data_IF_943496832832
#
_entry.id   IF_943496832832
#
_cell.length_a   1.000
_cell.length_b   1.000
_cell.length_c   1.000
_cell.angle_alpha   90.00
_cell.angle_beta   90.00
_cell.angle_gamma   90.00
#
_symmetry.space_group_name_H-M   'P 1'
#
loop_
_entity.id
_entity.type
_entity.pdbx_description
1 polymer ?
#
# COMPACT_ATOMS: atom_id res chain seq x y z
N UNK A 1 -11.47 -1.63 -29.43
CA UNK A 1 -11.48 -0.31 -30.49
C UNK A 1 -10.09 0.08 -31.42
N UNK A 2 -8.65 -0.13 -31.15
CA UNK A 2 -8.19 -0.14 -32.34
C UNK A 2 -7.90 -1.65 -33.14
N UNK A 3 -7.93 -2.93 -32.68
CA UNK A 3 -8.00 -4.07 -33.47
C UNK A 3 -9.45 -4.93 -33.79
N UNK A 4 -10.20 -4.24 -33.31
CA UNK A 4 -11.70 -4.65 -33.69
C UNK A 4 -11.99 -3.59 -34.43
N UNK A 5 -11.14 -2.53 -35.05
CA UNK A 5 -11.74 -1.65 -35.98
C UNK A 5 -11.48 -2.46 -37.71
N UNK A 6 -10.62 -3.73 -38.10
CA UNK A 6 -10.55 -4.12 -38.92
C UNK A 6 -9.67 -3.59 -40.02
N UNK A 7 -8.89 -2.33 -39.60
CA UNK A 7 -7.92 -1.18 -39.87
C UNK A 7 -6.61 -1.52 -39.99
N UNK A 8 -6.24 -2.53 -39.16
CA UNK A 8 -4.71 -3.00 -38.89
C UNK A 8 -4.91 -4.57 -38.57
N UNK A 9 -4.90 -5.31 -39.62
CA UNK A 9 -5.08 -6.93 -39.82
C UNK A 9 -3.18 -7.78 -39.27
N UNK A 10 -3.50 -8.36 -38.73
CA UNK A 10 -2.22 -8.98 -37.94
C UNK A 10 -1.40 -9.41 -38.98
N UNK A 11 -1.71 -9.98 -40.29
CA UNK A 11 -0.36 -9.92 -41.39
C UNK A 11 0.28 -8.64 -41.71
N UNK A 12 -0.26 -7.68 -41.55
CA UNK A 12 0.62 -6.52 -41.74
C UNK A 12 0.87 -5.51 -40.99
N UNK A 13 0.38 -5.58 -39.22
CA UNK A 13 0.58 -4.86 -38.36
C UNK A 13 1.14 -5.61 -37.17
N UNK A 14 1.69 -5.58 -36.68
CA UNK A 14 2.53 -6.30 -35.12
C UNK A 14 1.49 -5.15 -33.71
N UNK A 15 0.69 -5.07 -33.26
CA UNK A 15 0.28 -4.27 -32.24
C UNK A 15 0.76 -4.36 -31.14
N UNK A 16 2.05 -3.63 -30.39
CA UNK A 16 2.58 -4.48 -29.17
C UNK A 16 1.90 -3.64 -28.18
N UNK A 17 1.11 -3.69 -26.87
CA UNK A 17 0.87 -2.94 -25.97
C UNK A 17 1.84 -2.91 -24.72
N UNK A 18 2.38 -1.67 -24.40
CA UNK A 18 3.57 -1.59 -23.41
C UNK A 18 2.91 -0.75 -22.00
N UNK A 19 3.34 -1.63 -20.61
CA UNK A 19 2.90 -0.73 -19.55
C UNK A 19 3.39 -2.27 -18.65
N UNK A 20 3.53 -0.93 -17.56
CA UNK A 20 4.16 -1.79 -16.10
C UNK A 20 3.32 -3.18 -15.57
N UNK A 21 1.97 -3.25 -16.09
CA UNK A 21 1.19 -4.63 -15.40
C UNK A 21 0.64 -5.21 -16.89
N UNK A 22 0.98 -5.55 -17.79
CA UNK A 22 1.33 -6.49 -18.61
C UNK A 22 2.19 -7.64 -18.74
N UNK A 23 2.08 -8.78 -18.83
CA UNK A 23 3.23 -9.67 -18.80
C UNK A 23 4.68 -9.45 -18.92
N UNK A 24 5.64 -10.05 -18.24
CA UNK A 24 6.99 -9.46 -18.41
C UNK A 24 6.85 -10.15 -20.25
N UNK A 25 7.10 -11.41 -20.38
CA UNK A 25 7.26 -11.96 -21.85
C UNK A 25 6.35 -11.40 -22.99
N UNK A 26 4.91 -10.73 -22.58
CA UNK A 26 4.57 -9.84 -23.67
C UNK A 26 5.33 -8.65 -23.87
N UNK A 27 5.91 -7.89 -22.99
CA UNK A 27 6.65 -6.58 -22.90
C UNK A 27 8.29 -6.86 -23.65
N UNK A 28 8.50 -8.26 -23.44
CA UNK A 28 9.78 -8.58 -24.35
C UNK A 28 9.45 -8.70 -25.55
N UNK A 29 8.16 -9.19 -26.34
CA UNK A 29 8.04 -8.94 -27.62
C UNK A 29 8.50 -8.04 -28.24
N UNK A 30 8.07 -6.55 -27.61
CA UNK A 30 9.00 -5.42 -28.07
C UNK A 30 9.67 -5.22 -28.73
N UNK A 31 10.85 -6.14 -28.00
CA UNK A 31 12.44 -5.80 -28.91
C UNK A 31 12.72 -6.87 -30.03
N UNK A 32 11.59 -7.62 -30.15
CA UNK A 32 11.87 -8.64 -31.69
C UNK A 32 11.66 -7.59 -32.91
N UNK A 33 11.93 -8.52 -33.74
CA UNK A 33 11.89 -7.45 -35.06
C UNK A 33 10.89 -7.68 -35.97
N UNK A 34 9.97 -7.04 -36.22
CA UNK A 34 8.82 -7.65 -37.10
C UNK A 34 9.38 -8.39 -38.29
N UNK A 35 8.17 -9.20 -38.86
CA UNK A 35 8.74 -10.38 -40.28
C UNK A 35 8.39 -9.32 -41.21
N UNK A 36 9.20 -9.38 -42.20
CA UNK A 36 8.92 -8.62 -43.50
C UNK A 36 7.87 -8.50 -44.12
N UNK A 37 7.77 -7.04 -44.49
CA UNK A 37 6.06 -6.99 -44.72
C UNK A 37 5.39 -6.12 -43.49
N UNK A 38 5.54 -6.22 -42.31
CA UNK A 38 4.79 -6.78 -40.83
C UNK A 38 5.19 -4.87 -40.68
N UNK A 39 4.47 -3.89 -40.02
CA UNK A 39 5.13 -3.13 -39.01
C UNK A 39 4.39 -3.41 -37.74
N UNK A 40 5.71 -3.50 -36.93
CA UNK A 40 5.68 -3.05 -35.83
C UNK A 40 4.91 -2.27 -35.20
N UNK A 41 4.08 -1.79 -34.18
CA UNK A 41 3.37 -0.88 -33.81
C UNK A 41 3.21 -0.95 -31.77
N UNK A 42 3.78 0.41 -31.35
CA UNK A 42 3.98 -0.35 -29.50
C UNK A 42 3.32 1.10 -29.38
N UNK A 43 2.47 0.68 -28.34
CA UNK A 43 1.45 1.50 -27.81
C UNK A 43 2.08 1.49 -26.34
N UNK A 44 2.73 2.69 -25.56
CA UNK A 44 3.45 2.59 -24.61
C UNK A 44 2.94 3.91 -23.40
N UNK A 45 2.75 4.20 -22.33
CA UNK A 45 3.09 4.61 -21.05
C UNK A 45 4.71 5.46 -21.04
N UNK A 46 4.96 5.84 -20.19
CA UNK A 46 6.05 6.51 -20.17
C UNK A 46 7.04 5.65 -19.70
N UNK A 47 7.10 4.36 -19.57
CA UNK A 47 7.85 3.81 -19.51
C UNK A 47 9.18 3.07 -20.65
N UNK A 48 8.58 3.04 -21.77
CA UNK A 48 9.34 3.75 -22.88
C UNK A 48 10.42 4.85 -23.12
N UNK A 49 10.06 5.33 -22.25
CA UNK A 49 10.96 6.72 -22.16
C UNK A 49 12.21 6.89 -21.39
N UNK A 50 12.21 5.91 -20.14
CA UNK A 50 12.85 5.88 -19.83
C UNK A 50 13.56 4.69 -19.52
N UNK A 51 12.87 3.33 -18.98
CA UNK A 51 13.09 2.06 -18.52
C UNK A 51 13.35 1.36 -19.48
N UNK A 52 13.24 1.51 -20.88
CA UNK A 52 12.76 0.46 -22.01
C UNK A 52 13.46 1.61 -23.02
N UNK A 53 14.32 0.47 -23.85
CA UNK A 53 15.11 0.98 -25.21
C UNK A 53 14.87 0.17 -26.45
N UNK A 54 14.12 0.96 -27.05
CA UNK A 54 13.68 -0.04 -28.40
C UNK A 54 14.34 0.73 -29.46
N UNK A 55 15.18 -0.03 -30.48
CA UNK A 55 16.45 0.39 -31.40
C UNK A 55 15.94 0.60 -32.70
N UNK A 56 14.67 0.10 -32.76
CA UNK A 56 14.15 -0.09 -34.44
C UNK A 56 13.20 1.32 -34.54
N UNK A 57 12.51 2.02 -33.47
CA UNK A 57 12.34 2.87 -33.36
C UNK A 57 11.92 4.39 -34.38
N UNK A 58 11.98 4.39 -35.59
CA UNK A 58 11.88 4.93 -36.79
C UNK A 58 10.43 6.48 -36.45
N UNK A 59 9.52 6.34 -35.52
CA UNK A 59 8.50 7.00 -36.07
C UNK A 59 8.09 6.84 -33.99
N UNK A 60 7.50 8.18 -33.46
CA UNK A 60 7.65 8.55 -32.54
C UNK A 60 5.77 9.13 -32.38
N UNK A 61 5.06 8.66 -31.98
CA UNK A 61 3.72 9.75 -32.19
C UNK A 61 3.61 9.80 -30.31
N UNK A 62 3.98 10.98 -30.29
CA UNK A 62 3.83 11.67 -28.95
C UNK A 62 2.34 12.54 -28.59
N UNK A 63 1.66 11.70 -27.64
CA UNK A 63 0.44 12.53 -27.05
C UNK A 63 0.35 13.27 -26.41
N UNK A 64 1.54 14.16 -25.61
CA UNK A 64 1.69 14.95 -25.02
C UNK A 64 1.40 15.44 -23.36
N UNK A 65 0.71 13.50 -23.06
CA UNK A 65 0.32 13.31 -21.61
C UNK A 65 0.96 12.38 -20.87
N UNK A 66 0.63 12.59 -19.90
CA UNK A 66 1.13 11.17 -18.73
C UNK A 66 0.42 10.96 -17.52
N UNK A 67 0.36 10.14 -16.98
CA UNK A 67 -0.45 10.18 -15.90
C UNK A 67 0.58 10.16 -14.10
N UNK A 68 0.42 11.00 -13.66
CA UNK A 68 1.63 11.28 -12.42
C UNK A 68 0.94 10.69 -11.45
N UNK A 69 1.89 10.30 -10.24
CA UNK A 69 0.82 10.36 -8.74
C UNK A 69 1.47 11.49 -8.14
N UNK A 70 0.30 12.28 -7.93
CA UNK A 70 0.55 13.60 -6.54
C UNK A 70 0.33 13.19 -5.69
N UNK A 71 0.68 14.32 -4.05
CA UNK A 71 -0.08 14.01 -3.10
C UNK A 71 -0.46 15.40 -2.88
N UNK A 72 -2.19 15.33 -2.21
CA UNK A 72 -2.68 16.56 -1.89
C UNK A 72 -3.15 16.43 -0.23
N UNK A 73 -2.00 17.24 0.22
CA UNK A 73 -1.87 17.41 1.50
C UNK A 73 -3.32 18.26 2.10
N UNK A 74 -4.02 18.98 1.84
CA UNK A 74 -5.25 19.38 2.16
C UNK A 74 -6.37 18.47 2.10
N UNK A 75 -6.08 17.20 1.45
CA UNK A 75 -7.04 16.16 1.95
C UNK A 75 -6.81 15.16 2.02
N UNK A 76 -5.03 15.21 2.19
CA UNK A 76 -4.62 13.76 2.81
C UNK A 76 -4.97 12.69 1.83
N UNK A 77 -4.87 12.78 0.47
CA UNK A 77 -5.17 11.69 -0.49
C UNK A 77 -4.25 11.77 -2.08
N UNK A 78 -3.27 10.82 -1.73
CA UNK A 78 -2.92 10.46 -3.57
C UNK A 78 -3.89 10.74 -4.50
N UNK A 79 -3.52 11.60 -5.21
CA UNK A 79 -3.96 11.57 -6.76
C UNK A 79 -3.45 10.94 -8.40
N UNK A 80 -4.27 10.33 -8.88
CA UNK A 80 -3.56 10.11 -10.06
C UNK A 80 -4.32 10.66 -11.29
N UNK A 81 -3.75 11.47 -11.62
CA UNK A 81 -3.91 12.44 -12.71
C UNK A 81 -3.17 13.03 -14.49
N UNK A 82 -3.92 13.01 -15.30
CA UNK A 82 -3.83 12.87 -16.95
C UNK A 82 -2.95 14.46 -16.48
N UNK A 83 -1.74 14.77 -16.85
CA UNK A 83 -1.25 16.11 -17.10
C UNK A 83 -0.17 15.69 -18.17
N UNK A 84 -0.20 17.06 -18.75
CA UNK A 84 0.91 17.56 -19.83
C UNK A 84 2.50 17.02 -19.41
N UNK A 85 3.31 16.65 -20.24
CA UNK A 85 4.41 16.34 -20.09
C UNK A 85 5.16 17.59 -20.27
N UNK A 86 6.55 17.71 -19.80
CA UNK A 86 7.15 18.82 -19.99
C UNK A 86 8.11 18.70 -21.28
N UNK A 87 8.91 20.38 -21.73
CA UNK A 87 9.84 20.32 -22.64
C UNK A 87 10.89 18.92 -22.45
N UNK A 88 11.12 18.88 -21.50
CA UNK A 88 12.39 17.83 -21.20
C UNK A 88 11.54 16.68 -21.52
N UNK A 89 10.55 15.88 -21.36
CA UNK A 89 10.65 14.64 -21.62
C UNK A 89 9.78 14.90 -23.10
N UNK A 90 9.17 16.01 -24.18
CA UNK A 90 9.04 15.59 -25.40
C UNK A 90 10.50 15.82 -26.38
N UNK A 91 11.47 15.96 -25.10
CA UNK A 91 12.29 15.86 -26.02
C UNK A 91 13.25 14.45 -25.88
N UNK A 92 13.10 13.72 -24.67
CA UNK A 92 13.62 12.94 -24.42
C UNK A 92 12.80 11.86 -25.36
N UNK A 93 11.40 11.84 -25.98
CA UNK A 93 10.37 11.16 -27.00
C UNK A 93 10.78 11.06 -27.81
N UNK A 94 11.59 12.85 -28.41
CA UNK A 94 11.97 12.84 -29.38
C UNK A 94 13.14 12.44 -30.05
N UNK A 95 14.37 11.92 -28.84
CA UNK A 95 15.41 11.22 -28.62
C UNK A 95 14.99 9.50 -28.92
N UNK A 96 14.26 8.97 -28.94
CA UNK A 96 13.72 7.61 -28.97
C UNK A 96 13.80 7.26 -30.81
N UNK A 97 13.62 8.45 -31.21
CA UNK A 97 13.52 8.39 -33.01
C UNK A 97 15.20 8.63 -33.30
N UNK A 98 15.95 7.76 -34.59
CA UNK A 98 16.85 8.24 -34.57
C UNK A 98 17.78 7.38 -34.60
N UNK A 99 17.76 6.63 -34.23
CA UNK A 99 19.02 5.43 -33.51
C UNK A 99 19.40 4.81 -34.45
N UNK A 100 18.85 4.15 -35.22
CA UNK A 100 18.97 3.71 -36.44
C UNK A 100 19.28 4.09 -37.39
N UNK A 101 18.03 4.97 -37.73
CA UNK A 101 18.15 5.70 -39.21
C UNK A 101 17.59 7.44 -38.92
N UNK A 102 17.24 8.20 -40.14
CA UNK A 102 16.86 9.34 -39.55
C UNK A 102 15.24 9.18 -39.42
N UNK A 103 14.57 9.19 -38.35
CA UNK A 103 12.98 9.64 -37.76
C UNK A 103 12.52 10.73 -37.69
N UNK A 104 11.30 10.19 -37.09
CA UNK A 104 10.24 11.26 -37.20
C UNK A 104 9.47 11.34 -35.36
N UNK A 105 9.20 12.75 -35.12
CA UNK A 105 8.57 12.55 -34.08
C UNK A 105 7.40 13.68 -34.08
N UNK A 106 6.48 13.37 -33.93
CA UNK A 106 4.82 13.75 -33.89
C UNK A 106 4.30 13.62 -32.93
N UNK A 107 4.39 15.34 -32.45
CA UNK A 107 3.45 15.99 -31.01
C UNK A 107 2.35 16.12 -31.27
N UNK A 108 1.02 15.49 -30.90
CA UNK A 108 -0.29 15.81 -31.02
C UNK A 108 0.07 17.04 -29.60
N UNK A 109 0.52 17.79 -29.95
CA UNK A 109 -0.07 19.66 -29.50
C UNK A 109 0.24 20.50 -30.60
N UNK A 110 -0.19 21.64 -30.20
CA UNK A 110 -0.33 23.17 -31.05
C UNK A 110 1.43 23.45 -30.88
N UNK A 111 1.76 23.89 -31.46
CA UNK A 111 2.88 24.77 -31.16
C UNK A 111 2.49 25.86 -29.82
N UNK A 112 1.51 26.45 -29.49
CA UNK A 112 0.94 27.43 -28.68
C UNK A 112 1.25 26.33 -27.40
N UNK A 113 0.45 25.00 -27.42
CA UNK A 113 0.69 24.49 -26.24
C UNK A 113 1.73 23.86 -25.90
N UNK A 114 2.65 23.19 -26.73
CA UNK A 114 4.37 23.54 -26.44
C UNK A 114 5.05 24.64 -25.81
N UNK A 115 4.75 25.88 -26.27
CA UNK A 115 5.18 26.86 -25.74
C UNK A 115 4.53 27.38 -24.33
N UNK A 116 3.45 26.57 -23.50
CA UNK A 116 3.43 27.08 -22.43
C UNK A 116 3.65 25.39 -21.29
N UNK A 117 4.32 24.93 -22.63
CA UNK A 117 4.75 23.42 -21.76
C UNK A 117 6.05 23.71 -20.10
N UNK A 118 5.87 23.62 -18.97
CA UNK A 118 6.92 23.60 -18.51
C UNK A 118 8.31 22.97 -18.55
N UNK A 119 9.51 23.38 -18.27
CA UNK A 119 10.79 23.01 -18.61
C UNK A 119 11.02 21.28 -18.54
N UNK A 120 11.00 21.23 -17.35
CA UNK A 120 11.27 19.83 -16.45
C UNK A 120 9.61 19.52 -15.77
N UNK A 121 9.43 17.87 -15.73
CA UNK A 121 8.29 17.59 -14.28
C UNK A 121 8.55 18.25 -13.03
N UNK A 122 7.45 18.51 -12.20
CA UNK A 122 7.54 18.54 -10.62
C UNK A 122 8.08 17.70 -10.08
N UNK A 123 9.63 17.98 -9.69
CA UNK A 123 10.26 17.07 -8.09
C UNK A 123 9.28 16.24 -7.60
N UNK A 124 9.91 14.97 -7.24
CA UNK A 124 9.12 13.52 -6.60
C UNK A 124 9.00 14.31 -4.99
N UNK A 125 9.80 15.23 -4.49
CA UNK A 125 9.56 15.43 -3.40
C UNK A 125 9.04 16.75 -2.94
N UNK A 126 8.36 17.30 -3.59
CA UNK A 126 7.10 18.24 -3.64
C UNK A 126 5.58 18.06 -4.25
N UNK A 127 5.81 16.14 -4.31
CA UNK A 127 4.24 15.92 -5.14
C UNK A 127 4.31 14.56 -4.24
N UNK A 128 5.17 13.94 -3.44
CA UNK A 128 4.85 12.79 -2.80
C UNK A 128 5.14 12.84 -1.13
N UNK A 129 4.06 11.83 -0.37
CA UNK A 129 4.10 12.24 1.49
C UNK A 129 5.71 11.97 1.76
N UNK A 130 5.84 12.56 2.90
CA UNK A 130 7.26 12.68 3.29
C UNK A 130 7.42 11.85 4.38
N UNK A 131 6.57 11.04 5.13
CA UNK A 131 6.94 10.59 6.09
C UNK A 131 8.67 9.60 6.08
N UNK A 132 8.86 9.01 5.15
CA UNK A 132 10.17 8.08 5.43
C UNK A 132 11.30 9.23 5.54
N UNK A 133 11.10 10.06 4.51
CA UNK A 133 12.37 10.99 4.27
C UNK A 133 12.30 12.00 5.96
N UNK A 134 11.32 12.13 6.36
CA UNK A 134 11.12 12.52 7.59
C UNK A 134 12.14 11.83 8.72
N UNK A 135 11.57 10.50 8.38
CA UNK A 135 12.07 9.75 9.50
C UNK A 135 13.54 9.60 9.25
N UNK A 136 13.80 9.60 7.93
CA UNK A 136 15.24 9.25 7.78
C UNK A 136 16.02 10.78 8.29
N UNK A 137 15.63 11.71 7.77
CA UNK A 137 16.37 12.82 8.29
C UNK A 137 16.57 12.74 9.88
N UNK A 138 15.60 12.61 11.02
CA UNK A 138 15.48 12.22 12.25
C UNK A 138 16.63 11.12 12.66
N UNK A 139 16.46 10.06 11.99
CA UNK A 139 18.00 9.34 11.95
C UNK A 139 19.53 9.84 11.97
N UNK A 140 19.37 10.41 10.86
CA UNK A 140 20.53 11.49 10.28
C UNK A 140 20.93 12.33 11.01
N UNK A 141 20.03 12.46 12.02
CA UNK A 141 20.44 13.62 13.53
C UNK A 141 20.57 15.02 12.92
N UNK A 142 19.56 15.46 11.64
CA UNK A 142 19.62 17.13 10.82
C UNK A 142 18.82 18.16 11.33
N UNK A 143 18.56 17.68 12.97
CA UNK A 143 17.99 18.60 13.46
C UNK A 143 16.19 18.50 13.29
N UNK A 144 15.81 19.73 13.79
CA UNK A 144 14.26 19.87 13.39
C UNK A 144 13.98 20.02 12.00
N UNK A 145 12.87 19.45 11.65
CA UNK A 145 12.62 19.41 10.36
C UNK A 145 11.71 20.57 9.98
N UNK A 146 11.47 21.70 10.47
CA UNK A 146 11.05 23.52 10.16
C UNK A 146 12.23 24.02 9.52
N UNK A 147 13.68 23.40 10.47
CA UNK A 147 14.90 24.19 10.38
C UNK A 147 15.73 23.50 8.90
N UNK A 148 15.83 22.09 8.81
CA UNK A 148 16.15 21.70 7.95
C UNK A 148 15.73 21.93 6.13
N UNK A 149 14.28 21.49 6.09
CA UNK A 149 13.60 20.94 5.36
C UNK A 149 13.55 22.46 4.23
N UNK A 150 13.54 23.54 4.44
CA UNK A 150 13.36 24.88 3.86
C UNK A 150 15.00 25.05 3.29
N UNK A 151 16.01 24.26 3.57
CA UNK A 151 17.39 24.41 2.81
C UNK A 151 17.54 23.29 1.75
N UNK A 152 16.26 22.71 1.61
CA UNK A 152 16.94 21.31 0.11
C UNK A 152 16.51 22.29 -1.01
N UNK A 153 16.83 22.02 -2.12
CA UNK A 153 17.19 22.69 -3.46
C UNK A 153 15.82 22.54 -3.78
N UNK A 154 14.73 22.06 -3.92
CA UNK A 154 13.27 22.22 -4.11
C UNK A 154 12.25 21.89 -2.54
N UNK A 155 12.41 23.07 -1.43
CA UNK A 155 11.57 22.64 -0.66
C UNK A 155 10.17 22.30 -0.46
N UNK A 156 9.69 21.26 0.05
CA UNK A 156 8.30 20.54 -0.06
C UNK A 156 7.56 21.98 0.83
N UNK A 157 6.50 21.79 0.18
CA UNK A 157 5.29 22.56 1.01
C UNK A 157 5.01 22.37 2.37
N UNK A 158 5.32 23.69 3.22
CA UNK A 158 4.79 23.40 4.66
C UNK A 158 4.02 22.34 5.21
N UNK A 159 2.24 22.57 4.36
CA UNK A 159 1.79 21.59 4.89
C UNK A 159 1.90 20.11 4.62
N UNK A 160 2.82 19.83 3.87
CA UNK A 160 2.67 18.46 3.48
C UNK A 160 4.24 18.22 4.50
N UNK A 161 4.73 18.76 4.95
CA UNK A 161 5.79 18.40 5.72
C UNK A 161 4.93 18.38 7.44
N UNK A 162 3.69 18.94 7.73
CA UNK A 162 2.92 19.53 8.64
C UNK A 162 2.18 17.88 8.82
N UNK A 163 1.54 17.06 7.67
CA UNK A 163 0.65 16.14 7.60
C UNK A 163 1.55 15.07 7.73
N UNK A 164 2.61 14.88 7.27
CA UNK A 164 3.69 13.68 7.67
C UNK A 164 4.19 13.78 8.98
N UNK A 165 4.36 15.18 9.36
CA UNK A 165 5.12 14.85 11.05
C UNK A 165 3.96 14.74 11.75
N UNK A 166 2.43 14.80 11.79
CA UNK A 166 1.29 14.34 12.32
C UNK A 166 1.43 13.55 12.28
N UNK A 167 0.78 12.45 11.24
CA UNK A 167 1.44 10.66 11.27
C UNK A 167 2.02 10.38 12.04
N UNK A 168 3.28 10.70 11.96
CA UNK A 168 4.55 10.34 12.34
C UNK A 168 4.31 10.12 14.11
N UNK A 169 3.96 11.18 14.70
CA UNK A 169 3.34 11.45 16.08
C UNK A 169 2.10 10.60 16.40
N UNK A 170 0.99 10.14 15.27
CA UNK A 170 0.24 9.46 15.81
C UNK A 170 0.42 8.00 16.00
N UNK A 171 1.63 7.82 14.75
CA UNK A 171 1.97 6.32 15.01
C UNK A 171 3.18 6.39 16.37
N UNK A 172 3.30 7.08 16.74
CA UNK A 172 4.57 7.20 18.12
C UNK A 172 5.89 7.00 17.91
N UNK A 173 5.88 7.53 16.48
CA UNK A 173 7.55 7.35 15.94
C UNK A 173 8.65 8.16 16.27
N UNK A 174 8.02 9.43 16.33
CA UNK A 174 8.20 10.58 16.62
C UNK A 174 7.06 10.95 18.28
N UNK A 175 8.26 11.48 19.23
CA UNK A 175 7.26 12.57 20.38
C UNK A 175 6.71 14.03 19.61
N UNK A 176 6.57 14.43 20.76
CA UNK A 176 5.29 16.01 20.85
C UNK A 176 7.04 16.90 20.53
N UNK A 177 7.82 16.53 20.23
CA UNK A 177 9.26 17.29 20.04
C UNK A 177 9.99 17.59 19.15
N UNK A 178 8.98 16.36 18.17
CA UNK A 178 9.84 16.24 16.98
C UNK A 178 11.02 14.70 17.24
N UNK A 179 11.44 14.13 18.44
CA UNK A 179 12.18 13.54 19.04
C UNK A 179 12.24 11.91 18.35
N UNK A 180 12.92 11.82 17.81
CA UNK A 180 12.94 9.82 17.74
C UNK A 180 12.26 9.17 18.67
N UNK A 181 11.37 7.90 19.17
CA UNK A 181 11.37 7.40 19.45
C UNK A 181 11.64 5.91 19.75
N UNK A 182 12.27 4.82 20.34
CA UNK A 182 12.15 3.32 19.75
C UNK A 182 11.83 2.93 18.96
N UNK A 183 10.28 3.83 18.83
CA UNK A 183 9.68 2.99 17.79
C UNK A 183 10.10 3.59 16.38
N UNK A 184 10.47 4.70 16.48
CA UNK A 184 10.73 5.15 15.48
C UNK A 184 12.02 5.04 14.80
N UNK A 185 12.82 4.68 15.78
CA UNK A 185 14.22 4.22 15.34
C UNK A 185 14.06 2.74 14.58
N UNK A 186 13.46 2.04 14.80
CA UNK A 186 13.45 0.83 14.45
C UNK A 186 12.87 1.00 13.15
N UNK A 187 11.22 1.15 13.00
CA UNK A 187 10.76 1.73 11.37
C UNK A 187 11.47 2.58 10.70
N UNK A 188 12.52 3.80 11.14
CA UNK A 188 13.85 3.97 10.32
C UNK A 188 15.07 3.08 9.51
N UNK A 189 14.72 2.02 10.27
CA UNK A 189 15.72 1.22 9.81
C UNK A 189 15.34 0.45 9.16
N UNK A 190 13.51 -0.13 8.74
CA UNK A 190 13.09 -0.93 7.89
C UNK A 190 12.81 -0.32 6.56
N UNK A 191 12.96 -0.57 5.38
CA UNK A 191 12.98 -0.19 4.23
C UNK A 191 11.46 0.04 3.68
N UNK A 192 11.17 0.24 4.59
CA UNK A 192 9.09 0.21 3.74
C UNK A 192 8.66 1.54 4.52
N UNK A 193 7.55 1.89 4.13
CA UNK A 193 6.67 2.87 4.97
C UNK A 193 6.35 2.74 6.87
N UNK A 194 6.76 3.37 7.79
CA UNK A 194 6.49 3.30 9.01
C UNK A 194 4.80 2.52 9.62
N UNK A 195 4.12 3.00 8.63
CA UNK A 195 2.49 2.30 9.08
C UNK A 195 2.75 0.66 8.97
N UNK A 196 3.30 0.41 7.82
CA UNK A 196 3.27 -1.27 7.23
C UNK A 196 4.63 -1.81 8.33
N UNK A 197 5.91 -1.04 8.60
CA UNK A 197 6.23 -1.08 9.41
C UNK A 197 6.02 -1.68 10.87
N UNK A 198 5.49 -0.29 11.66
CA UNK A 198 4.63 -0.68 13.26
C UNK A 198 3.78 -1.85 12.95
N UNK A 199 3.34 -2.15 11.46
CA UNK A 199 1.96 -3.77 11.54
C UNK A 199 2.88 -4.57 11.38
N UNK A 200 4.28 -4.87 11.17
CA UNK A 200 5.52 -5.59 11.03
C UNK A 200 5.77 -6.38 12.39
N UNK A 201 6.51 -4.71 13.16
CA UNK A 201 6.51 -5.04 14.33
C UNK A 201 5.66 -5.52 15.46
N UNK A 202 4.62 -4.99 15.43
CA UNK A 202 3.65 -5.80 15.79
C UNK A 202 3.01 -7.04 15.88
N UNK A 203 3.53 -7.23 14.64
CA UNK A 203 2.99 -8.95 13.92
C UNK A 203 3.75 -9.69 14.60
N UNK A 204 5.04 -9.29 15.08
CA UNK A 204 6.15 -10.24 15.44
C UNK A 204 6.16 -10.50 17.09
N UNK A 205 5.47 -9.09 17.91
CA UNK A 205 5.10 -8.96 19.18
C UNK A 205 3.54 -9.79 19.64
N UNK A 206 2.65 -10.03 18.87
CA UNK A 206 1.55 -10.45 18.89
C UNK A 206 1.53 -12.01 18.18
N UNK A 207 2.87 -12.66 17.94
CA UNK A 207 2.72 -13.88 17.15
C UNK A 207 1.98 -14.42 16.14
N UNK A 208 1.74 -13.54 15.39
CA UNK A 208 0.75 -13.32 13.87
C UNK A 208 2.04 -12.93 13.09
N UNK A 209 3.45 -13.02 12.97
CA UNK A 209 4.41 -12.95 11.73
C UNK A 209 4.29 -13.35 10.56
N UNK A 210 3.80 -14.45 10.32
CA UNK A 210 3.94 -14.82 8.69
C UNK A 210 2.71 -14.06 8.33
N UNK A 211 1.34 -14.56 8.53
CA UNK A 211 0.37 -13.65 7.39
C UNK A 211 0.33 -12.09 7.53
N UNK A 212 1.65 -11.33 8.38
CA UNK A 212 1.52 -10.11 8.50
C UNK A 212 2.78 -9.74 7.78
N UNK A 213 3.49 -10.30 7.72
CA UNK A 213 4.68 -10.35 6.93
C UNK A 213 4.40 -10.13 5.42
N UNK A 214 3.54 -11.17 4.66
CA UNK A 214 3.05 -11.49 3.59
C UNK A 214 2.41 -9.95 3.00
N UNK A 215 1.55 -9.32 3.66
CA UNK A 215 0.29 -8.31 3.64
C UNK A 215 1.76 -7.08 3.57
N UNK A 216 2.46 -7.02 4.62
CA UNK A 216 3.31 -5.85 4.63
C UNK A 216 4.20 -5.72 3.15
N UNK A 217 5.03 -6.97 2.41
CA UNK A 217 5.44 -7.17 1.10
C UNK A 217 5.14 -6.53 0.61
N UNK A 218 3.45 -7.23 0.37
CA UNK A 218 2.50 -6.88 -0.74
C UNK A 218 2.54 -5.44 -0.69
N UNK A 219 1.96 -4.82 0.24
CA UNK A 219 1.61 -3.51 0.08
C UNK A 219 2.80 -2.09 0.15
N UNK A 220 4.31 -3.16 0.15
CA UNK A 220 5.64 -1.85 -0.14
C UNK A 220 6.08 -1.97 -1.24
N UNK A 221 5.73 -3.15 -1.79
CA UNK A 221 6.49 -3.72 -3.28
C UNK A 221 5.08 -3.75 -4.56
N UNK A 222 4.65 -4.36 -4.58
CA UNK A 222 3.76 -4.32 -6.28
C UNK A 222 2.78 -5.50 -5.78
N UNK A 223 1.38 -4.79 -6.17
CA UNK A 223 0.26 -5.98 -6.76
C UNK A 223 0.41 -6.80 -8.15
N UNK A 224 1.14 -8.23 -7.58
CA UNK A 224 1.50 -9.38 -8.58
C UNK A 224 0.40 -9.62 -9.18
N UNK A 225 -0.53 -8.98 -9.36
CA UNK A 225 -2.13 -9.15 -10.48
C UNK A 225 -1.44 -8.37 -12.11
N UNK A 226 -1.45 -9.20 -13.00
CA UNK A 226 -1.55 -8.50 -14.83
C UNK A 226 -2.41 -8.51 -15.05
N UNK A 227 -2.91 -7.77 -16.24
CA UNK A 227 -3.99 -7.87 -16.78
C UNK A 227 -3.72 -7.91 -17.96
N UNK A 228 -3.70 -9.32 -18.98
CA UNK A 228 -3.18 -9.23 -20.07
C UNK A 228 -4.08 -9.02 -21.08
N UNK A 229 -3.58 -8.73 -22.18
CA UNK A 229 -3.76 -7.50 -23.30
C UNK A 229 -5.21 -8.76 -23.74
N UNK A 230 -6.51 -8.14 -24.42
CA UNK A 230 -7.84 -8.95 -24.37
C UNK A 230 -8.41 -9.90 -23.39
N UNK A 231 -8.03 -10.25 -21.86
CA UNK A 231 -7.92 -10.96 -21.28
C UNK A 231 -8.55 -10.16 -19.91
N UNK A 232 -9.11 -8.81 -19.83
CA UNK A 232 -9.17 -8.15 -18.93
C UNK A 232 -10.31 -8.52 -17.72
N UNK A 233 -11.33 -9.16 -18.62
CA UNK A 233 -12.43 -9.62 -17.65
C UNK A 233 -12.19 -11.02 -16.85
N UNK A 234 -11.76 -11.59 -17.80
CA UNK A 234 -11.00 -13.43 -17.16
C UNK A 234 -9.91 -12.76 -16.13
N UNK A 235 -9.18 -11.88 -16.10
CA UNK A 235 -8.80 -12.19 -15.05
C UNK A 235 -9.33 -10.93 -13.45
N UNK A 236 -10.17 -10.50 -14.17
CA UNK A 236 -11.00 -9.62 -12.88
C UNK A 236 -11.92 -10.85 -12.41
N UNK A 237 -12.33 -11.51 -13.28
CA UNK A 237 -12.95 -12.85 -12.47
C UNK A 237 -12.40 -13.86 -11.54
N UNK A 238 -11.26 -14.01 -12.13
CA UNK A 238 -10.23 -15.01 -11.77
C UNK A 238 -9.69 -14.63 -10.23
N UNK A 239 -9.38 -13.05 -10.23
CA UNK A 239 -8.70 -12.58 -8.50
C UNK A 239 -10.37 -12.66 -8.11
N UNK A 240 -11.34 -12.67 -8.14
CA UNK A 240 -12.35 -12.70 -7.08
C UNK A 240 -12.68 -14.13 -7.23
N UNK A 241 -12.82 -14.68 -8.19
CA UNK A 241 -12.90 -16.28 -7.77
C UNK A 241 -11.74 -16.53 -6.08
N UNK A 242 -10.91 -16.31 -6.83
CA UNK A 242 -9.71 -16.70 -5.75
C UNK A 242 -9.93 -15.95 -4.36
N UNK A 243 -10.62 -14.62 -4.31
CA UNK A 243 -10.56 -13.92 -3.18
C UNK A 243 -12.10 -13.88 -2.55
N UNK A 244 -13.31 -15.15 -3.08
CA UNK A 244 -14.13 -14.87 -2.88
C UNK A 244 -14.56 -15.27 -1.52
N UNK A 245 -13.73 -15.90 -0.30
CA UNK A 245 -14.27 -16.59 0.99
C UNK A 245 -13.28 -15.48 1.70
N UNK A 246 -12.75 -14.39 1.37
CA UNK A 246 -12.20 -13.43 1.98
C UNK A 246 -12.60 -12.20 1.91
N UNK A 247 -12.61 -11.73 3.63
CA UNK A 247 -13.72 -10.69 3.52
C UNK A 247 -12.84 -9.84 4.40
N UNK A 248 -11.78 -9.57 3.40
CA UNK A 248 -10.32 -8.54 3.52
C UNK A 248 -9.48 -8.02 2.21
N UNK A 249 -8.89 -7.05 2.07
CA UNK A 249 -8.10 -7.30 0.60
C UNK A 249 -6.26 -7.57 1.43
N UNK A 250 -6.52 -7.26 2.81
CA UNK A 250 -5.44 -7.59 3.57
C UNK A 250 -5.13 -9.03 3.67
N UNK A 251 -6.04 -9.73 3.87
CA UNK A 251 -5.98 -11.34 4.29
C UNK A 251 -6.01 -11.97 2.93
N UNK A 252 -6.29 -11.54 1.76
CA UNK A 252 -6.30 -12.00 0.67
C UNK A 252 -5.19 -11.98 0.07
N UNK A 253 -3.89 -10.92 0.56
CA UNK A 253 -2.87 -11.09 0.25
C UNK A 253 -2.03 -12.25 0.63
N UNK A 254 -2.58 -11.86 2.40
CA UNK A 254 -1.73 -13.11 2.65
C UNK A 254 -1.97 -14.61 1.93
N UNK A 255 -3.59 -14.92 1.91
CA UNK A 255 -3.89 -16.16 1.04
C UNK A 255 -3.10 -16.42 -0.22
N UNK A 256 -2.42 -15.25 -0.77
CA UNK A 256 -2.46 -15.76 -2.14
C UNK A 256 -0.56 -15.98 -2.05
N UNK A 257 -0.16 -14.92 -0.94
CA UNK A 257 1.25 -15.58 -0.91
C UNK A 257 1.61 -17.06 -0.34
N UNK A 258 0.78 -17.46 0.73
CA UNK A 258 0.92 -18.61 0.89
C UNK A 258 0.59 -19.68 0.42
N UNK A 259 -0.17 -19.56 -0.29
CA UNK A 259 -0.78 -20.53 -1.95
C UNK A 259 0.59 -20.87 -2.98
N UNK A 260 0.79 -19.55 -3.18
CA UNK A 260 2.09 -19.62 -3.66
C UNK A 260 3.65 -20.33 -3.44
N UNK A 261 3.59 -20.23 -2.13
CA UNK A 261 4.37 -20.56 -1.24
C UNK A 261 4.80 -22.22 -1.20
N UNK A 262 3.59 -22.65 -1.33
CA UNK A 262 3.45 -24.13 -0.58
C UNK A 262 3.21 -24.82 -2.19
N UNK A 263 3.79 -23.62 -3.59
CA UNK A 263 3.72 -24.68 -4.17
C UNK A 263 5.11 -24.80 -4.51
N UNK A 264 5.04 -26.13 -5.64
CA UNK A 264 6.35 -26.49 -6.03
C UNK A 264 6.74 -25.59 -7.62
N UNK A 265 8.06 -25.71 -8.08
CA UNK A 265 8.16 -24.80 -9.43
C UNK A 265 7.27 -24.63 -10.41
N UNK A 266 7.04 -25.92 -10.82
CA UNK A 266 5.88 -26.14 -12.00
C UNK A 266 4.51 -26.04 -11.69
N UNK A 267 4.35 -26.17 -10.31
CA UNK A 267 2.53 -25.81 -9.86
C UNK A 267 2.67 -24.14 -9.84
N UNK A 268 3.92 -23.54 -9.38
CA UNK A 268 3.92 -21.95 -9.53
C UNK A 268 3.22 -21.06 -10.67
N UNK A 269 4.21 -21.96 -11.99
CA UNK A 269 3.87 -21.65 -13.15
C UNK A 269 2.39 -21.62 -13.76
N UNK A 270 1.76 -22.73 -13.49
CA UNK A 270 0.87 -23.06 -13.67
C UNK A 270 -0.37 -22.21 -12.90
N UNK A 271 -0.10 -21.95 -11.41
CA UNK A 271 -0.99 -20.94 -10.75
C UNK A 271 -0.85 -19.90 -11.19
N UNK A 272 0.05 -19.29 -11.54
CA UNK A 272 0.85 -17.82 -11.91
C UNK A 272 -0.24 -17.50 -13.21
N UNK A 273 -0.22 -18.42 -14.14
CA UNK A 273 -0.98 -18.89 -15.59
C UNK A 273 -2.49 -18.68 -14.87
N UNK A 274 -2.94 -19.39 -14.14
CA UNK A 274 -3.96 -19.68 -14.33
C UNK A 274 -4.81 -18.05 -13.33
N UNK A 275 -4.40 -17.36 -12.34
CA UNK A 275 -4.86 -16.65 -11.62
C UNK A 275 -4.53 -15.38 -12.25
N UNK A 276 -3.69 -14.76 -13.12
CA UNK A 276 -3.04 -13.84 -14.01
C UNK A 276 -1.78 -13.17 -12.94
N UNK A 277 -1.16 -13.68 -12.48
CA UNK A 277 -0.11 -13.31 -11.70
C UNK A 277 1.38 -13.35 -12.46
N UNK A 278 2.25 -12.14 -11.93
CA UNK A 278 3.67 -12.32 -12.55
C UNK A 278 4.75 -13.08 -11.76
N UNK A 279 4.86 -14.35 -12.58
CA UNK A 279 5.92 -15.23 -11.65
C UNK A 279 7.12 -14.26 -11.07
N UNK A 280 7.67 -13.48 -11.96
CA UNK A 280 9.34 -12.74 -11.65
C UNK A 280 8.35 -11.98 -10.35
N UNK A 281 7.88 -11.22 -9.79
CA UNK A 281 6.89 -10.27 -9.02
C UNK A 281 6.79 -11.36 -7.71
N UNK A 282 5.91 -12.69 -8.12
CA UNK A 282 5.89 -13.58 -6.78
C UNK A 282 7.05 -14.05 -6.36
N UNK A 283 7.90 -14.62 -7.43
CA UNK A 283 8.98 -14.89 -6.53
C UNK A 283 10.27 -14.32 -5.82
N UNK A 284 9.79 -12.60 -6.58
CA UNK A 284 10.48 -11.66 -5.51
C UNK A 284 9.92 -11.11 -4.24
N UNK A 285 8.36 -11.24 -4.20
CA UNK A 285 7.77 -11.09 -3.00
C UNK A 285 8.66 -12.28 -2.24
N UNK A 286 8.22 -13.36 -2.55
CA UNK A 286 9.52 -14.75 -1.62
C UNK A 286 11.24 -13.93 -1.17
N UNK A 287 11.53 -13.25 -1.96
CA UNK A 287 13.19 -12.69 -1.57
C UNK A 287 12.74 -11.79 -0.73
N UNK A 288 11.79 -10.69 -0.56
CA UNK A 288 11.92 -9.59 -0.04
C UNK A 288 11.69 -10.21 1.60
N UNK A 289 10.46 -11.67 1.43
CA UNK A 289 10.34 -11.94 2.59
C UNK A 289 11.42 -12.51 3.94
N UNK A 290 12.60 -13.43 2.66
CA UNK A 290 13.95 -13.47 3.74
C UNK A 290 14.52 -11.77 3.66
N UNK A 291 14.66 -10.69 3.08
CA UNK A 291 15.00 -9.64 3.47
C UNK A 291 14.33 -9.07 4.84
N UNK A 292 13.22 -8.91 4.68
CA UNK A 292 12.78 -8.69 6.08
C UNK A 292 12.46 -9.45 7.52
N UNK A 293 12.77 -10.58 7.06
CA UNK A 293 13.44 -11.92 8.36
C UNK A 293 14.59 -11.48 8.30
N UNK A 294 15.60 -10.66 7.84
CA UNK A 294 16.73 -10.85 8.32
C UNK A 294 16.08 -9.51 9.08
N UNK A 295 15.96 -7.94 8.79
CA UNK A 295 15.92 -7.21 9.61
C UNK A 295 15.06 -7.24 10.86
N UNK A 296 14.07 -8.09 10.90
CA UNK A 296 13.47 -8.41 12.42
C UNK A 296 14.52 -9.65 13.07
N UNK A 297 15.45 -10.07 12.61
CA UNK A 297 15.87 -10.69 13.13
C UNK A 297 17.43 -10.16 14.03
N UNK A 298 18.05 -9.27 13.45
CA UNK A 298 19.39 -8.43 13.31
C UNK A 298 18.71 -7.39 14.45
N UNK A 299 17.32 -7.00 14.40
CA UNK A 299 16.46 -5.70 15.49
C UNK A 299 16.51 -6.73 16.73
N UNK A 300 16.18 -7.97 16.90
CA UNK A 300 16.23 -8.74 18.15
C UNK A 300 14.53 -9.31 18.40
N UNK A 301 13.70 -8.99 16.99
CA UNK A 301 12.30 -9.51 17.56
C UNK A 301 11.98 -10.56 16.89
N UNK A 302 12.85 -11.44 16.74
CA UNK A 302 12.58 -12.93 16.23
C UNK A 302 13.44 -13.90 16.60
N UNK A 303 13.20 -15.23 16.76
CA UNK A 303 14.71 -15.80 17.41
C UNK A 303 15.30 -16.43 16.17
N UNK A 304 15.04 -16.74 14.88
CA UNK A 304 15.25 -17.15 13.51
C UNK A 304 14.98 -16.62 12.56
N UNK A 305 15.47 -17.03 11.43
CA UNK A 305 15.26 -16.88 10.04
C UNK A 305 13.99 -17.41 9.49
N UNK A 306 13.71 -18.29 10.54
CA UNK A 306 12.37 -18.64 9.74
C UNK A 306 11.05 -18.47 10.26
N UNK A 307 10.43 -17.71 8.77
CA UNK A 307 9.10 -17.10 9.20
C UNK A 307 8.06 -17.83 9.45
N UNK A 308 8.15 -19.48 9.79
CA UNK A 308 7.37 -20.43 10.06
C UNK A 308 7.92 -20.48 11.53
N UNK A 309 8.34 -20.18 12.45
CA UNK A 309 8.77 -20.27 13.92
C UNK A 309 7.69 -20.41 14.72
N UNK A 310 7.53 -21.48 15.25
CA UNK A 310 6.25 -21.81 16.02
C UNK A 310 6.34 -19.96 16.82
N UNK A 311 6.80 -20.17 17.59
CA UNK A 311 7.29 -19.05 18.44
C UNK A 311 6.64 -17.54 17.84
N UNK A 312 6.95 -17.43 17.07
CA UNK A 312 6.08 -16.09 16.04
C UNK A 312 4.94 -16.33 15.94
N UNK A 313 4.27 -17.60 15.45
CA UNK A 313 2.98 -17.20 14.89
C UNK A 313 1.83 -18.15 15.58
N UNK A 314 1.99 -18.02 17.15
CA UNK A 314 0.72 -18.97 17.80
C UNK A 314 -0.67 -18.28 17.19
N UNK A 315 -0.40 -17.05 16.79
CA UNK A 315 -2.19 -16.34 16.67
C UNK A 315 -1.94 -16.20 14.92
N UNK A 316 -1.32 -16.77 14.04
CA UNK A 316 -1.53 -16.27 12.85
C UNK A 316 -2.89 -16.97 12.65
N UNK A 317 -3.57 -17.75 13.19
CA UNK A 317 -4.78 -18.39 12.34
C UNK A 317 -6.04 -17.66 12.74
N UNK A 318 -5.65 -16.83 14.42
CA UNK A 318 -6.29 -16.14 14.65
C UNK A 318 -7.45 -14.15 13.92
N UNK A 319 -8.12 -14.61 12.77
CA UNK A 319 -8.39 -13.88 12.10
C UNK A 319 -8.60 -12.48 12.25
N UNK A 320 -9.16 -11.96 13.36
CA UNK A 320 -9.60 -10.90 14.41
C UNK A 320 -8.38 -10.43 15.08
N UNK A 321 -7.39 -11.48 15.68
CA UNK A 321 -5.35 -11.16 15.78
C UNK A 321 -5.09 -10.17 14.42
N UNK A 322 -5.44 -10.53 13.50
CA UNK A 322 -4.90 -9.90 12.42
C UNK A 322 -5.30 -9.00 12.18
N UNK A 323 -6.51 -8.89 12.54
CA UNK A 323 -7.36 -7.61 11.48
C UNK A 323 -7.20 -6.53 13.30
N UNK A 324 -6.75 -7.17 14.08
CA UNK A 324 -6.23 -5.85 15.07
C UNK A 324 -4.94 -5.26 15.03
N UNK A 325 -4.02 -6.22 14.46
CA UNK A 325 -2.42 -5.89 13.70
C UNK A 325 -2.31 -4.70 12.78
N UNK A 326 -3.45 -5.43 11.78
CA UNK A 326 -3.79 -4.77 10.65
C UNK A 326 -4.57 -3.24 10.93
N UNK A 327 -4.91 -3.25 12.00
CA UNK A 327 -5.64 -2.08 12.27
C UNK A 327 -4.43 -1.09 12.98
N UNK A 328 -3.63 -2.00 13.47
CA UNK A 328 -2.94 -0.86 14.52
C UNK A 328 -1.43 0.08 13.77
N UNK A 329 -1.21 -0.95 12.64
CA UNK A 329 -0.51 -0.33 11.44
C UNK A 329 -1.52 0.94 10.51
N UNK A 330 -2.08 0.20 10.01
CA UNK A 330 -2.87 1.53 9.22
C UNK A 330 -3.79 2.47 9.82
N UNK A 331 -4.15 1.91 10.57
CA UNK A 331 -4.49 3.55 11.81
C UNK A 331 -3.87 4.97 11.73
N UNK A 332 -4.29 6.29 11.53
CA UNK A 332 -5.64 6.63 11.44
C UNK A 332 -6.76 6.59 10.02
N UNK A 333 -6.12 5.59 9.32
CA UNK A 333 -6.91 5.81 8.17
C UNK A 333 -8.22 4.68 8.29
N UNK A 334 -9.55 5.33 8.73
CA UNK A 334 -10.29 4.55 9.28
C UNK A 334 -11.34 5.02 8.09
N UNK A 335 -12.17 3.90 7.46
CA UNK A 335 -13.65 4.84 7.01
C UNK A 335 -14.91 4.02 7.83
N UNK A 336 -15.79 4.80 7.83
CA UNK A 336 -17.57 4.11 8.63
C UNK A 336 -18.16 3.54 7.15
N UNK A 337 -18.81 2.52 7.52
CA UNK A 337 -19.75 1.85 6.71
C UNK A 337 -21.07 2.69 6.71
N UNK A 338 -21.97 3.66 6.01
CA UNK A 338 -22.58 4.13 6.07
C UNK A 338 -24.19 3.52 5.55
N UNK A 339 -25.31 4.35 5.58
CA UNK A 339 -26.49 3.26 4.95
C UNK A 339 -25.96 2.83 3.72
N UNK A 340 -26.98 1.58 3.39
CA UNK A 340 -27.07 0.69 2.01
C UNK A 340 -27.84 1.35 1.31
N UNK A 341 -27.59 2.47 0.23
CA UNK A 341 -28.19 2.84 -0.77
C UNK A 341 -28.19 1.70 -2.01
N UNK A 342 -29.05 1.55 -2.45
CA UNK A 342 -29.51 0.53 -3.58
C UNK A 342 -28.66 -0.64 -3.59
N UNK A 343 -28.44 -1.27 -2.56
CA UNK A 343 -27.39 -2.60 -1.98
C UNK A 343 -26.10 -2.14 -2.33
N UNK A 344 -25.34 -0.85 -2.64
CA UNK A 344 -24.18 -0.94 -2.79
C UNK A 344 -24.08 0.04 -0.79
N UNK A 345 -23.18 -0.20 -0.48
CA UNK A 345 -22.70 0.19 0.91
C UNK A 345 -22.10 1.65 0.55
N UNK A 346 -22.50 2.23 1.07
CA UNK A 346 -21.49 3.82 0.98
C UNK A 346 -20.64 4.02 2.29
N UNK A 347 -19.67 4.48 1.90
CA UNK A 347 -18.37 5.01 2.54
C UNK A 347 -18.26 5.79 3.09
N UNK A 348 -17.97 6.35 4.18
CA UNK A 348 -17.68 7.78 4.88
C UNK A 348 -16.61 7.93 5.50
N UNK A 349 -15.69 8.83 5.31
CA UNK A 349 -14.29 9.37 5.69
C UNK A 349 -14.66 9.88 7.59
N UNK A 350 -13.58 10.26 7.73
CA UNK A 350 -14.20 10.91 9.08
C UNK A 350 -14.28 12.55 9.04
N UNK A 351 -14.11 13.07 8.02
CA UNK A 351 -14.56 14.25 7.92
C UNK A 351 -15.83 14.41 6.93
N UNK A 352 -16.74 13.36 7.38
CA UNK A 352 -17.91 13.15 6.27
C UNK A 352 -17.52 12.85 4.55
N UNK A 353 -16.81 13.09 4.20
CA UNK A 353 -16.70 12.80 2.82
C UNK A 353 -16.77 11.25 2.09
N UNK A 354 -17.85 11.23 1.29
CA UNK A 354 -18.47 9.77 0.49
C UNK A 354 -17.11 9.26 -0.56
N UNK A 355 -16.96 7.87 -0.21
CA UNK A 355 -15.90 7.40 -0.81
C UNK A 355 -16.51 6.36 -1.18
N UNK A 356 -15.62 5.24 -2.29
CA UNK A 356 -16.50 4.23 -2.78
C UNK A 356 -15.03 3.04 -3.34
N UNK A 357 -15.29 1.73 -2.40
CA UNK A 357 -14.57 1.03 -2.96
C UNK A 357 -13.78 0.40 -4.38
N UNK A 358 -12.67 1.09 -4.71
CA UNK A 358 -11.94 0.33 -5.76
C UNK A 358 -12.24 -0.67 -6.55
N UNK A 359 -12.64 -0.72 -8.24
CA UNK A 359 -12.86 -2.09 -8.46
C UNK A 359 -12.28 -3.41 -8.64
N UNK A 360 -10.84 -3.13 -8.10
CA UNK A 360 -10.47 -3.90 -7.91
C UNK A 360 -9.90 -4.87 -6.45
N UNK A 361 -10.72 -4.29 -5.58
CA UNK A 361 -10.98 -4.76 -4.06
C UNK A 361 -11.75 -5.92 -3.77
N UNK A 362 -11.27 -6.79 -3.14
CA UNK A 362 -12.31 -8.14 -2.71
C UNK A 362 -12.95 -8.41 -2.23
N UNK A 363 -13.70 -7.06 -1.66
CA UNK A 363 -15.00 -6.06 -0.71
C UNK A 363 -16.55 -6.17 -1.63
N UNK A 364 -15.57 -5.93 -3.13
CA UNK A 364 -16.81 -5.50 -3.98
C UNK A 364 -18.32 -6.16 -3.73
N UNK A 365 -19.49 -5.79 -3.42
CA UNK A 365 -20.46 -6.45 -3.69
C UNK A 365 -20.70 -7.59 -2.58
N UNK A 366 -19.69 -7.42 -1.36
CA UNK A 366 -20.23 -8.26 -0.59
C UNK A 366 -20.66 -7.60 0.98
N UNK A 367 -21.62 -8.10 1.41
CA UNK A 367 -22.22 -7.99 2.94
C UNK A 367 -20.94 -7.76 3.55
N UNK A 368 -20.53 -6.54 4.25
CA UNK A 368 -19.97 -6.27 5.76
C UNK A 368 -20.01 -6.23 6.59
N UNK A 369 -20.51 -7.06 7.65
CA UNK A 369 -20.82 -7.16 8.96
C UNK A 369 -20.25 -5.96 10.03
N UNK A 370 -19.15 -5.17 10.10
CA UNK A 370 -18.69 -4.39 10.90
C UNK A 370 -18.97 -3.11 10.22
N UNK A 371 -19.21 -2.10 11.15
CA UNK A 371 -19.31 -0.67 10.58
C UNK A 371 -18.16 0.17 10.17
N UNK A 372 -16.84 -0.69 10.54
CA UNK A 372 -15.57 -0.33 10.25
C UNK A 372 -14.76 -0.50 9.35
N UNK A 373 -13.65 -0.13 8.70
CA UNK A 373 -12.96 -0.56 7.72
C UNK A 373 -11.35 0.45 8.13
N UNK A 374 -10.55 -0.26 7.71
CA UNK A 374 -9.05 0.32 7.61
C UNK A 374 -8.44 -0.02 6.39
N UNK A 375 -7.90 1.16 5.79
CA UNK A 375 -7.78 0.95 4.51
C UNK A 375 -6.04 1.49 4.71
N UNK A 376 -4.87 0.87 3.42
CA UNK A 376 -4.03 1.73 3.31
C UNK A 376 -3.49 2.93 2.59
N UNK A 377 -4.51 3.12 1.13
CA UNK A 377 -4.34 3.92 0.07
C UNK A 377 -5.91 4.07 -0.10
N UNK A 378 -6.14 5.63 -0.33
CA UNK A 378 -6.95 6.16 -0.64
C UNK A 378 -6.78 6.60 -2.41
N UNK A 379 -7.11 6.84 -3.39
CA UNK A 379 -6.66 7.26 -4.34
C UNK A 379 -7.86 8.57 -5.38
N UNK A 380 -7.59 9.11 -5.55
CA UNK A 380 -8.54 10.23 -6.57
C UNK A 380 -7.93 9.93 -7.74
N UNK A 381 -9.01 9.33 -8.77
CA UNK A 381 -8.84 9.30 -10.31
C UNK A 381 -10.01 9.92 -10.60
N UNK A 382 -11.16 9.08 -11.27
CA UNK A 382 -12.58 9.96 -11.45
C UNK A 382 -13.65 10.35 -9.92
N UNK A 383 -13.11 9.46 -9.00
CA UNK A 383 -13.39 9.56 -7.99
C UNK A 383 -12.47 9.35 -6.84
N UNK A 384 -13.09 9.37 -5.76
CA UNK A 384 -12.06 9.31 -4.18
C UNK A 384 -12.91 7.04 -4.15
N UNK A 385 -11.48 6.49 -3.91
CA UNK A 385 -11.51 5.14 -4.18
C UNK A 385 -10.50 4.59 -3.12
N UNK A 386 -11.07 3.87 -2.14
CA UNK A 386 -10.58 2.85 -1.24
C UNK A 386 -9.92 2.15 -2.27
N UNK A 387 -8.41 1.78 -2.23
CA UNK A 387 -7.65 0.85 -3.06
C UNK A 387 -7.88 -0.58 -2.17
N UNK A 388 -7.34 -0.98 -0.98
CA UNK A 388 -7.84 -1.66 -0.33
C UNK A 388 -8.37 -1.89 1.04
N UNK A 389 -8.88 -2.25 1.76
CA UNK A 389 -9.40 -2.57 2.63
C UNK A 389 -9.82 -3.66 3.94
N UNK A 390 -9.75 -3.48 5.43
CA UNK A 390 -9.82 -4.67 5.92
C UNK A 390 -11.23 -4.26 7.18
N UNK A 391 -12.06 -5.34 6.90
CA UNK A 391 -13.56 -4.88 8.06
C UNK A 391 -12.43 -4.92 9.35
N UNK A 392 -13.03 -3.97 10.68
CA UNK A 392 -12.71 -4.05 11.83
C UNK A 392 -13.53 -3.89 12.95
N UNK A 393 -12.96 -4.40 14.14
CA UNK A 393 -14.04 -4.44 15.02
C UNK A 393 -13.48 -2.77 15.88
N UNK A 394 -14.80 -2.33 16.95
CA UNK A 394 -14.35 -1.56 17.98
C UNK A 394 -13.63 -1.81 18.61
N UNK A 395 -13.47 -2.98 19.19
CA UNK A 395 -12.11 -3.59 19.98
C UNK A 395 -10.75 -3.37 19.36
N UNK A 396 -10.79 -3.53 18.39
CA UNK A 396 -9.76 -2.97 17.54
C UNK A 396 -8.89 -1.63 17.77
N UNK A 397 -9.70 -0.57 17.18
CA UNK A 397 -9.65 0.38 17.22
C UNK A 397 -9.46 1.34 18.85
N UNK A 398 -10.61 0.31 19.75
CA UNK A 398 -9.92 1.11 20.90
C UNK A 398 -8.80 0.58 21.66
N UNK A 399 -8.10 -0.37 21.59
CA UNK A 399 -7.11 -0.73 21.85
C UNK A 399 -5.85 0.26 21.22
N UNK A 400 -5.80 -0.07 19.00
CA UNK A 400 -4.83 0.68 19.08
C UNK A 400 -4.85 2.07 18.40
N UNK A 401 -6.33 2.60 18.38
CA UNK A 401 -6.09 4.39 18.17
C UNK A 401 -5.75 5.47 18.78
N UNK A 402 -5.92 6.59 18.52
CA UNK A 402 -4.73 7.30 19.46
C UNK A 402 -5.87 8.24 20.15
N UNK A 403 -5.41 9.29 21.24
CA UNK A 403 -6.48 9.90 22.09
C UNK A 403 -7.78 9.20 22.79
N UNK A 404 -7.32 8.19 23.85
CA UNK A 404 -8.23 7.30 24.03
C UNK A 404 -8.94 8.39 25.68
N UNK A 405 -10.16 8.62 25.33
CA UNK A 405 -10.92 9.65 26.80
C UNK A 405 -12.28 8.55 26.80
N UNK A 406 -12.63 8.99 27.95
CA UNK A 406 -14.08 8.18 28.67
C UNK A 406 -14.82 9.65 28.65
N UNK A 407 -15.72 9.05 27.78
CA UNK A 407 -16.83 10.75 28.61
C UNK A 407 -18.27 10.19 28.79
N UNK A 408 -19.61 10.88 29.51
CA UNK A 408 -20.59 10.69 29.65
C UNK A 408 -21.55 12.22 29.23
N UNK A 409 -22.67 11.60 28.56
CA UNK A 409 -23.56 12.71 27.93
C UNK A 409 -24.95 12.13 28.46
N UNK A 410 -25.16 12.62 29.91
CA UNK A 410 -26.26 12.63 30.64
C UNK A 410 -26.50 10.66 31.12
N UNK A 411 -27.12 9.80 31.44
CA UNK A 411 -26.83 8.59 31.79
C UNK A 411 -26.01 7.51 30.44
N UNK A 412 -25.71 8.42 29.67
CA UNK A 412 -24.98 7.35 28.68
C UNK A 412 -23.62 7.64 28.68
N UNK A 413 -22.70 6.49 28.83
CA UNK A 413 -21.27 6.46 28.86
C UNK A 413 -20.99 5.84 27.08
N UNK A 414 -19.55 6.86 27.23
CA UNK A 414 -19.14 6.53 25.76
C UNK A 414 -17.43 6.64 26.22
N UNK A 415 -16.74 6.05 24.77
CA UNK A 415 -15.41 6.25 24.50
C UNK A 415 -15.30 7.02 23.44
N UNK A 416 -14.28 8.00 23.58
CA UNK A 416 -13.61 8.78 21.90
C UNK A 416 -12.14 8.52 21.81
N UNK A 417 -12.26 7.90 20.76
CA UNK A 417 -10.99 8.14 19.58
C UNK A 417 -10.97 9.34 18.87
N UNK A 418 -9.14 9.77 18.96
CA UNK A 418 -9.30 10.52 17.98
C UNK A 418 -10.27 12.07 17.88
N UNK A 419 -10.48 11.88 19.75
CA UNK A 419 -11.54 12.92 19.52
C UNK A 419 -12.62 13.25 18.53
N UNK A 420 -13.01 11.88 17.82
CA UNK A 420 -14.28 11.81 16.76
C UNK A 420 -15.11 10.61 16.71
N UNK A 421 -14.71 9.20 17.02
CA UNK A 421 -14.92 8.41 16.96
C UNK A 421 -15.43 7.90 18.49
N UNK A 422 -16.82 7.96 18.58
CA UNK A 422 -17.52 7.61 19.39
C UNK A 422 -17.98 6.24 19.72
N UNK A 423 -17.76 5.26 20.67
CA UNK A 423 -18.26 4.37 21.14
C UNK A 423 -19.23 3.64 22.50
N UNK A 424 -20.29 3.34 22.45
CA UNK A 424 -21.05 3.31 23.40
C UNK A 424 -20.53 2.22 24.06
N UNK A 425 -20.64 2.52 25.59
CA UNK A 425 -20.01 1.69 26.27
C UNK A 425 -20.80 1.77 27.94
N UNK A 426 -20.55 0.89 28.76
CA UNK A 426 -20.58 1.41 29.67
C UNK A 426 -19.24 1.54 30.92
N UNK A 427 -19.45 2.46 31.58
CA UNK A 427 -18.41 2.96 32.50
C UNK A 427 -17.18 1.70 33.21
N UNK A 428 -17.67 1.21 34.03
CA UNK A 428 -17.20 0.06 34.10
C UNK A 428 -15.95 -0.80 33.26
N UNK A 429 -16.53 -1.28 32.30
CA UNK A 429 -16.10 -1.75 30.64
C UNK A 429 -15.56 -0.58 29.87
N UNK A 430 -15.75 0.75 30.12
CA UNK A 430 -14.84 1.89 29.69
C UNK A 430 -13.39 1.62 30.85
N UNK A 431 -13.63 1.91 31.51
CA UNK A 431 -12.42 2.03 32.59
C UNK A 431 -11.29 0.77 32.52
N UNK A 432 -11.87 -0.07 32.39
CA UNK A 432 -11.45 -1.58 32.22
C UNK A 432 -10.22 -1.79 31.04
N UNK A 433 -11.17 -1.52 29.78
CA UNK A 433 -10.47 -1.71 28.55
C UNK A 433 -9.64 -0.35 28.57
N UNK A 434 -9.33 0.83 28.83
CA UNK A 434 -8.64 2.04 29.58
C UNK A 434 -7.26 1.23 30.04
N UNK A 435 -7.44 0.69 31.08
CA UNK A 435 -6.43 -0.17 32.33
C UNK A 435 -5.32 -1.19 30.93
N UNK A 436 -6.78 -1.72 30.48
CA UNK A 436 -5.66 -3.01 29.56
C UNK A 436 -5.21 -2.31 28.73
N UNK A 437 -5.56 -1.26 28.00
CA UNK A 437 -4.64 -0.50 27.09
C UNK A 437 -3.61 0.26 27.39
N UNK A 438 -3.54 1.07 28.46
CA UNK A 438 -2.39 1.74 29.21
C UNK A 438 -1.08 0.57 29.58
N UNK A 439 -1.98 -0.69 30.36
CA UNK A 439 -1.07 -1.87 30.15
C UNK A 439 -0.33 -2.45 29.52
N UNK A 440 -1.30 -2.66 28.10
CA UNK A 440 -0.13 -2.93 27.07
C UNK A 440 0.74 -1.77 25.95
N UNK A 441 0.04 -0.81 26.43
CA UNK A 441 1.42 0.64 25.78
C UNK A 441 3.08 0.39 26.50
N UNK A 442 2.47 0.40 27.83
CA UNK A 442 3.83 -0.06 28.21
C UNK A 442 5.05 -0.85 27.96
N UNK A 443 3.63 -2.40 27.76
CA UNK A 443 4.42 -3.29 27.05
C UNK A 443 5.33 -3.22 26.20
N UNK A 444 4.46 -2.30 25.04
CA UNK A 444 4.87 -2.42 23.65
C UNK A 444 6.13 -1.69 23.46
N UNK A 445 6.11 -0.29 24.25
CA UNK A 445 6.88 0.37 24.67
C UNK A 445 8.46 -0.30 25.11
N UNK A 446 8.23 -1.03 26.28
CA UNK A 446 8.97 -2.01 26.64
C UNK A 446 9.64 -2.86 25.63
N UNK A 447 8.93 -3.52 25.32
CA UNK A 447 9.53 -4.46 23.66
C UNK A 447 9.86 -3.75 22.76
N UNK A 448 9.82 -2.55 22.59
CA UNK A 448 10.36 -2.18 21.43
C UNK A 448 11.48 -1.61 21.80
N UNK A 449 11.68 -0.93 23.25
CA UNK A 449 12.65 -0.38 23.83
C UNK A 449 13.72 -1.44 24.51
N UNK A 450 13.88 -2.88 24.50
CA UNK A 450 14.36 -4.01 24.49
C UNK A 450 14.18 -4.94 23.66
N UNK A 451 14.58 -4.85 22.94
CA UNK A 451 14.14 -6.31 21.61
C UNK A 451 14.37 -7.39 22.21
N UNK A 452 13.18 -8.36 22.29
CA UNK A 452 13.29 -9.50 22.82
C UNK A 452 12.01 -10.61 22.08
N UNK A 453 12.41 -11.96 21.56
CA UNK A 453 11.41 -12.71 21.49
C UNK A 453 10.75 -13.26 22.47
N UNK A 454 9.04 -12.76 22.20
CA UNK A 454 7.90 -13.11 22.74
C UNK A 454 7.18 -14.50 22.63
N UNK A 455 7.98 -15.39 23.64
CA UNK A 455 7.39 -16.47 23.67
C UNK A 455 6.10 -16.51 24.53
N UNK A 456 4.92 -16.71 23.44
CA UNK A 456 3.54 -17.20 24.36
C UNK A 456 3.22 -18.26 25.09
N UNK A 457 4.34 -19.23 25.34
CA UNK A 457 4.64 -20.63 26.19
C UNK A 457 4.89 -20.38 27.44
N UNK A 458 5.84 -19.62 27.44
CA UNK A 458 6.58 -18.85 29.17
C UNK A 458 5.24 -18.47 29.68
N UNK A 459 5.08 -18.25 31.29
CA UNK A 459 4.43 -18.20 31.99
C UNK A 459 4.90 -16.49 33.25
N UNK A 460 4.56 -15.89 32.40
CA UNK A 460 4.80 -14.18 32.94
C UNK A 460 3.73 -13.68 33.20
N UNK A 461 3.93 -12.10 33.69
CA UNK A 461 3.11 -11.19 33.50
C UNK A 461 2.71 -10.79 32.35
N UNK A 462 4.02 -10.68 31.39
CA UNK A 462 3.97 -10.17 30.48
C UNK A 462 2.59 -10.74 29.33
N UNK A 463 3.36 -12.19 29.05
CA UNK A 463 2.75 -13.15 28.23
C UNK A 463 1.04 -13.20 28.53
N UNK A 464 1.09 -13.31 29.83
CA UNK A 464 -0.24 -13.40 30.41
C UNK A 464 -1.30 -12.33 30.25
N UNK A 465 -0.53 -10.88 30.32
CA UNK A 465 -1.40 -9.42 29.47
C UNK A 465 -1.29 -9.53 27.72
N UNK A 466 -0.75 -10.74 27.04
CA UNK A 466 -0.65 -10.48 26.10
C UNK A 466 -1.86 -11.52 25.50
N UNK A 467 -1.72 -12.57 26.64
CA UNK A 467 -2.77 -13.55 26.26
C UNK A 467 -4.48 -12.92 26.54
N UNK A 468 -4.13 -11.99 27.53
CA UNK A 468 -5.49 -11.55 27.87
C UNK A 468 -6.25 -10.86 26.87
N UNK A 469 -5.02 -9.82 26.29
CA UNK A 469 -5.48 -9.15 25.15
C UNK A 469 -6.10 -9.42 23.28
N UNK A 470 -5.23 -10.87 23.25
CA UNK A 470 -5.16 -11.72 22.10
C UNK A 470 -6.97 -12.31 22.63
N UNK A 471 -7.13 -12.83 23.49
CA UNK A 471 -8.55 -13.55 24.29
C UNK A 471 -9.47 -12.57 23.93
N UNK A 472 -9.60 -10.95 24.14
CA UNK A 472 -10.44 -9.90 24.32
C UNK A 472 -10.75 -9.58 22.54
N UNK A 473 -9.59 -9.53 22.29
CA UNK A 473 -9.43 -9.19 20.77
C UNK A 473 -10.09 -10.04 19.99
N UNK A 474 -10.21 -11.68 19.97
CA UNK A 474 -10.83 -12.80 19.09
C UNK A 474 -12.21 -13.04 19.76
N UNK A 475 -12.86 -12.45 19.36
CA UNK A 475 -14.30 -13.03 19.47
C UNK A 475 -14.67 -14.27 19.13
N UNK A 476 -14.93 -15.39 19.46
CA UNK A 476 -14.63 -16.70 19.67
C UNK A 476 -16.55 -16.46 19.07
N UNK A 477 -16.63 -16.43 17.73
CA UNK A 477 -18.41 -16.63 17.80
C UNK A 477 -18.97 -17.62 18.11
#
# INVERSE_FOLDING_TARGET
>A
MIVSSCKFPENKFAIIPLHSLIPTDEQLKVFNSPPPGVRKIIISTIIAETSITINDVVFVIDCGKVKIKNFNFKLNIETLESVWISKANASQRKGRVGRVKPGKCFHLMTRARYETLEPYMCPEILRSRLENVLLTAKVLQLGKIGDFFPRLMDAPDPGAIAVSLDLLKRLEALDENESLTPLGYHLAKLPMNPQIGKMLLFGAIFNCLQPILNIAIILEYKDPFIIPFRKENEAIWKKQEFGRNCKSDHLFMNKLVLKFQNLNEFKREQFCSEFFLNLQTMTHILKLKREFMQHLYEMGFVPNLNPKCIECNSNSYRLDVLRAIICAGLYPNIVYIGKLENKVALFQLLNDDQVSLHPKSVLIGKYIRNPLLVYYKLIKSTNVFIHDATPVDSLHVLFFGDNFQIGSEGEHHFITISNTLKFTSIKSTAEVIKELRDKLNKFLEYKISHPSVVDLREENEETLLLRTIVALLDKKQ
#
